data_IF_844020930179
#
_entry.id   IF_844020930179
#
_cell.length_a   1.000
_cell.length_b   1.000
_cell.length_c   1.000
_cell.angle_alpha   90.00
_cell.angle_beta   90.00
_cell.angle_gamma   90.00
#
_symmetry.space_group_name_H-M   'P 1'
#
loop_
_entity.id
_entity.type
_entity.pdbx_description
1 polymer ?
#
# COMPACT_ATOMS: atom_id res chain seq x y z
N UNK A 1 -2.16 -8.88 -9.70
CA UNK A 1 -0.92 -7.76 -8.65
C UNK A 1 -1.70 -6.77 -8.87
N UNK A 2 -1.79 -5.52 -8.12
CA UNK A 2 -1.89 -4.71 -8.01
C UNK A 2 -0.97 -3.57 -8.28
N UNK A 3 -0.82 -2.57 -9.35
CA UNK A 3 0.37 -1.51 -9.78
C UNK A 3 -0.18 -0.44 -8.37
N UNK A 4 0.97 -0.29 -7.68
CA UNK A 4 1.26 1.40 -6.96
C UNK A 4 1.73 2.38 -7.36
N UNK A 5 1.43 3.79 -7.96
CA UNK A 5 2.30 4.51 -8.58
C UNK A 5 2.46 5.76 -7.59
N UNK A 6 3.97 6.07 -7.38
CA UNK A 6 4.17 7.28 -6.46
C UNK A 6 4.30 8.39 -7.72
N UNK A 7 3.09 9.90 -7.32
CA UNK A 7 3.54 11.25 -7.90
C UNK A 7 4.66 11.74 -7.87
N UNK A 8 5.17 11.78 -9.00
CA UNK A 8 6.89 12.67 -9.08
C UNK A 8 6.51 14.06 -8.37
N UNK A 9 5.43 14.63 -8.49
CA UNK A 9 5.30 16.03 -7.69
C UNK A 9 5.15 16.27 -6.10
N UNK A 10 4.16 15.48 -5.66
CA UNK A 10 3.58 15.33 -4.48
C UNK A 10 4.08 14.23 -3.82
N UNK A 11 4.54 12.85 -4.23
CA UNK A 11 4.75 11.82 -3.50
C UNK A 11 4.05 10.98 -3.10
N UNK A 12 2.50 11.34 -3.53
CA UNK A 12 1.13 11.02 -2.94
C UNK A 12 1.45 9.55 -3.90
N UNK A 13 0.95 8.39 -2.99
CA UNK A 13 0.65 7.19 -3.83
C UNK A 13 -0.74 7.11 -4.75
N UNK A 14 -0.47 6.05 -5.46
CA UNK A 14 -2.27 6.27 -6.43
C UNK A 14 -1.98 5.06 -7.21
N UNK A 15 -3.23 4.42 -7.25
CA UNK A 15 -3.65 3.68 -8.58
C UNK A 15 -3.37 4.31 -9.98
N UNK A 16 -3.04 3.23 -10.89
CA UNK A 16 -2.59 3.88 -12.36
C UNK A 16 -4.41 3.97 -12.83
N UNK A 17 -4.52 4.79 -13.94
CA UNK A 17 -6.10 4.87 -14.64
C UNK A 17 -6.81 3.80 -15.30
N UNK A 18 -5.60 2.85 -15.76
CA UNK A 18 -5.91 1.60 -16.51
C UNK A 18 -6.89 1.07 -15.45
N UNK A 19 -6.76 1.06 -14.24
CA UNK A 19 -7.88 0.70 -12.93
C UNK A 19 -8.79 0.95 -12.67
N UNK A 20 -8.88 2.25 -13.02
CA UNK A 20 -9.91 2.92 -12.17
C UNK A 20 -10.50 4.56 -12.96
N UNK A 21 -11.30 4.88 -12.72
CA UNK A 21 -12.23 5.78 -13.00
C UNK A 21 -12.25 6.94 -11.98
N UNK A 22 -11.15 7.87 -11.68
CA UNK A 22 -11.21 8.93 -10.24
C UNK A 22 -12.04 9.72 -10.68
N UNK A 23 -12.76 10.19 -9.56
CA UNK A 23 -13.76 11.58 -9.72
C UNK A 23 -13.13 12.66 -9.52
N UNK A 24 -12.07 13.09 -9.69
CA UNK A 24 -11.01 14.20 -10.09
C UNK A 24 -10.78 14.24 -10.89
N UNK A 25 -10.94 13.47 -12.26
CA UNK A 25 -10.47 13.29 -13.34
C UNK A 25 -9.02 12.43 -13.75
N UNK A 26 -8.67 12.16 -14.80
CA UNK A 26 -7.56 11.14 -14.72
C UNK A 26 -5.92 11.39 -14.14
N UNK A 27 -5.60 9.97 -13.54
CA UNK A 27 -4.35 10.38 -13.30
C UNK A 27 -3.54 9.31 -14.18
N UNK A 28 -1.80 9.66 -14.53
CA UNK A 28 -1.41 9.11 -15.14
C UNK A 28 -0.11 8.32 -14.53
N UNK A 29 0.55 7.61 -15.17
CA UNK A 29 1.35 6.45 -14.82
C UNK A 29 2.55 7.45 -14.33
N UNK A 30 2.40 8.63 -14.07
CA UNK A 30 3.51 9.93 -13.44
C UNK A 30 2.72 11.26 -12.63
N UNK A 31 1.76 11.80 -12.74
CA UNK A 31 1.08 12.14 -12.09
C UNK A 31 -0.15 12.03 -11.47
N UNK A 32 -0.82 11.86 -9.70
CA UNK A 32 -1.56 11.79 -9.75
C UNK A 32 -2.92 12.62 -10.13
N UNK A 33 -4.43 12.51 -9.35
CA UNK A 33 -5.11 12.97 -10.47
C UNK A 33 -5.28 15.00 -10.58
N UNK A 34 -4.58 14.87 -8.75
CA UNK A 34 -4.83 16.55 -8.23
C UNK A 34 -3.64 17.29 -9.00
N UNK A 35 -2.17 16.76 -9.25
CA UNK A 35 -1.40 17.04 -9.32
C UNK A 35 -1.51 16.84 -11.55
N UNK A 36 -1.81 15.77 -11.66
CA UNK A 36 -2.44 16.22 -13.54
C UNK A 36 -2.99 16.86 -13.73
N UNK A 37 -4.00 17.26 -13.31
CA UNK A 37 -5.14 18.69 -13.27
C UNK A 37 -4.56 20.14 -12.84
N UNK A 38 -3.22 19.83 -12.17
CA UNK A 38 -2.74 21.53 -11.82
C UNK A 38 -1.87 21.57 -13.28
N UNK A 39 -1.22 20.57 -13.61
CA UNK A 39 -0.29 20.63 -14.68
C UNK A 39 -1.06 20.60 -15.90
N UNK A 40 -1.86 20.57 -16.81
CA UNK A 40 -2.61 20.50 -17.66
C UNK A 40 -3.70 22.24 -17.14
N UNK A 41 -3.95 22.78 -16.28
CA UNK A 41 -4.30 23.74 -16.02
C UNK A 41 -3.25 24.84 -16.41
N UNK A 42 -1.66 24.73 -16.59
CA UNK A 42 -0.63 25.14 -16.40
C UNK A 42 -0.31 25.30 -17.51
N UNK A 43 -0.75 24.45 -18.79
CA UNK A 43 -0.79 23.90 -20.14
C UNK A 43 0.46 22.73 -19.93
N UNK A 44 0.99 22.37 -19.50
CA UNK A 44 1.64 21.52 -19.49
C UNK A 44 1.25 20.26 -19.88
N UNK A 45 1.82 19.87 -20.94
CA UNK A 45 1.32 18.08 -20.99
C UNK A 45 2.42 17.25 -20.73
N UNK A 46 2.16 16.16 -20.08
CA UNK A 46 2.64 14.97 -20.09
C UNK A 46 3.57 14.61 -21.25
N UNK A 47 4.73 14.23 -21.08
CA UNK A 47 5.06 13.70 -22.21
C UNK A 47 4.78 11.62 -22.63
N UNK A 48 3.93 11.67 -23.89
CA UNK A 48 3.84 10.53 -23.82
C UNK A 48 4.74 9.56 -23.67
N UNK A 49 5.77 9.48 -24.05
CA UNK A 49 6.79 8.34 -24.11
C UNK A 49 7.47 8.20 -22.67
N UNK A 50 7.13 8.99 -21.73
CA UNK A 50 8.00 8.64 -20.67
C UNK A 50 6.08 8.38 -19.75
N UNK A 51 5.35 8.80 -20.08
CA UNK A 51 4.30 7.40 -19.55
C UNK A 51 4.20 6.42 -19.77
N UNK A 52 4.47 5.91 -21.24
CA UNK A 52 4.56 4.29 -21.25
C UNK A 52 5.29 4.07 -21.01
N UNK A 53 6.86 4.38 -21.13
CA UNK A 53 7.97 3.88 -20.12
C UNK A 53 7.80 3.44 -18.96
N UNK A 54 7.01 4.79 -17.88
CA UNK A 54 6.63 4.51 -16.91
C UNK A 54 5.97 3.22 -16.26
N UNK A 55 4.90 2.82 -17.00
CA UNK A 55 4.09 2.30 -17.31
C UNK A 55 4.60 0.50 -17.39
N UNK A 56 5.70 0.41 -18.71
CA UNK A 56 6.19 -1.04 -19.16
C UNK A 56 7.29 -1.52 -17.68
N UNK A 57 7.91 -0.12 -17.45
CA UNK A 57 8.63 -0.51 -16.22
C UNK A 57 7.73 -0.83 -14.81
N UNK A 58 7.05 -0.52 -14.35
CA UNK A 58 6.28 -1.11 -13.55
C UNK A 58 5.42 -2.25 -13.73
N UNK A 59 5.33 -2.62 -15.01
CA UNK A 59 4.86 -3.86 -15.71
C UNK A 59 5.93 -5.41 -15.35
N UNK A 60 6.82 -4.55 -15.77
CA UNK A 60 8.42 -5.54 -15.94
C UNK A 60 8.96 -5.89 -14.89
N UNK A 61 8.69 -4.83 -13.81
CA UNK A 61 8.70 -4.94 -12.00
C UNK A 61 7.71 -5.87 -11.54
N UNK A 62 6.41 -5.62 -11.94
CA UNK A 62 6.04 -6.81 -11.33
C UNK A 62 5.84 -8.26 -11.99
N UNK A 63 6.12 -8.14 -13.14
CA UNK A 63 6.37 -9.67 -13.55
C UNK A 63 7.78 -10.20 -13.39
N UNK A 64 8.66 -9.54 -13.15
CA UNK A 64 9.76 -10.12 -11.69
C UNK A 64 9.44 -10.27 -11.09
N UNK A 65 8.85 -9.93 -9.82
CA UNK A 65 8.43 -10.22 -8.66
C UNK A 65 7.29 -11.56 -8.76
N UNK A 66 7.20 -12.11 -9.92
CA UNK A 66 6.04 -12.89 -10.09
C UNK A 66 6.65 -14.35 -10.32
N UNK A 67 8.06 -13.89 -11.02
CA UNK A 67 8.67 -14.94 -11.48
C UNK A 67 9.86 -15.30 -10.14
N UNK A 68 10.36 -14.51 -9.34
CA UNK A 68 11.29 -14.90 -8.55
C UNK A 68 10.72 -15.76 -7.37
N UNK A 69 9.03 -15.75 -7.16
CA UNK A 69 8.39 -16.57 -6.15
C UNK A 69 8.02 -15.53 -4.53
N UNK A 70 7.13 -15.65 -3.91
CA UNK A 70 7.02 -14.94 -3.08
C UNK A 70 7.30 -15.49 -2.21
N UNK A 71 8.17 -14.85 -1.21
CA UNK A 71 8.60 -15.70 0.24
C UNK A 71 7.94 -15.57 0.66
N UNK A 72 7.69 -17.23 1.69
CA UNK A 72 6.11 -17.76 1.88
C UNK A 72 5.63 -16.44 3.36
N UNK A 73 4.40 -15.80 2.62
CA UNK A 73 3.92 -15.23 3.71
C UNK A 73 3.80 -15.70 5.13
N UNK A 74 4.63 -15.42 5.78
CA UNK A 74 4.51 -15.64 7.08
C UNK A 74 3.10 -15.18 7.55
N UNK A 75 2.36 -16.96 8.06
CA UNK A 75 1.43 -16.40 8.31
C UNK A 75 1.39 -15.58 9.63
N UNK A 76 0.74 -14.75 9.86
CA UNK A 76 0.58 -13.54 10.56
C UNK A 76 -0.14 -14.61 12.09
N UNK A 77 0.45 -15.33 12.26
CA UNK A 77 -0.05 -16.18 13.49
C UNK A 77 -0.11 -15.74 15.26
N UNK A 78 -0.93 -14.57 15.06
CA UNK A 78 -1.54 -14.29 16.39
C UNK A 78 -1.37 -15.26 16.99
N UNK A 79 -0.87 -15.82 18.52
CA UNK A 79 -0.81 -16.80 19.03
C UNK A 79 -2.41 -16.52 19.76
N UNK A 80 -2.98 -17.26 19.48
CA UNK A 80 -4.31 -17.28 20.05
C UNK A 80 -4.43 -18.02 21.64
N UNK A 81 -3.25 -18.44 21.76
CA UNK A 81 -3.00 -18.89 22.99
C UNK A 81 -1.54 -17.96 23.92
N UNK A 82 -1.38 -17.46 25.08
CA UNK A 82 -0.27 -17.28 25.32
C UNK A 82 0.62 -18.73 26.16
N UNK A 83 1.88 -18.15 26.01
CA UNK A 83 2.52 -19.64 25.86
C UNK A 83 2.15 -19.89 27.70
N UNK A 84 2.78 -20.89 27.58
CA UNK A 84 2.17 -21.61 29.10
C UNK A 84 3.42 -21.32 30.04
N UNK A 85 4.16 -20.72 29.41
CA UNK A 85 5.44 -20.19 30.32
C UNK A 85 4.94 -18.88 31.59
N UNK A 86 3.79 -18.39 30.72
CA UNK A 86 3.39 -17.09 31.53
C UNK A 86 2.02 -17.85 32.17
N UNK A 87 0.98 -18.76 32.40
CA UNK A 87 0.30 -19.57 33.26
C UNK A 87 0.69 -20.13 34.63
N UNK A 88 1.97 -19.74 35.29
CA UNK A 88 2.95 -19.99 36.18
C UNK A 88 2.37 -19.16 37.33
N UNK A 89 1.99 -17.22 37.01
CA UNK A 89 2.27 -16.20 37.83
C UNK A 89 0.51 -15.57 38.04
N UNK A 90 -0.06 -16.01 37.14
CA UNK A 90 -1.68 -16.04 37.56
C UNK A 90 -2.73 -17.08 38.50
N UNK A 91 -1.80 -17.10 39.66
CA UNK A 91 -2.80 -17.97 40.86
C UNK A 91 -4.11 -17.24 41.29
N UNK A 92 -5.08 -17.30 41.72
CA UNK A 92 -6.57 -16.62 41.81
C UNK A 92 -6.32 -16.99 43.09
N UNK A 93 -5.41 -15.93 43.63
CA UNK A 93 -5.23 -16.16 45.71
C UNK A 93 -4.78 -14.20 46.10
N UNK A 94 -6.02 -13.23 46.58
CA UNK A 94 -5.21 -12.06 46.58
C UNK A 94 -6.69 -10.98 46.98
N UNK A 95 -7.32 -11.22 48.12
CA UNK A 95 -7.28 -10.28 49.17
C UNK A 95 -8.79 -9.88 48.86
N UNK A 96 -10.14 -9.91 49.22
CA UNK A 96 -11.37 -8.99 49.01
C UNK A 96 -11.05 -8.62 50.35
N UNK A 97 -10.59 -7.25 50.49
CA UNK A 97 -11.20 -6.23 51.75
C UNK A 97 -12.39 -5.72 51.31
N UNK A 98 -13.10 -5.84 52.68
CA UNK A 98 -14.77 -5.62 52.57
C UNK A 98 -14.98 -3.90 52.88
N UNK A 99 -15.87 -2.78 52.15
CA UNK A 99 -16.36 -1.94 52.35
C UNK A 99 -17.05 -2.35 53.82
N UNK A 100 -16.66 -1.39 54.40
CA UNK A 100 -16.85 -0.86 55.97
C UNK A 100 -16.18 0.89 56.38
#
# INVERSE_FOLDING_TARGET
>A
MRLVFECVECGGHYLPPESMRYPDGPASPVWCSRCQAAKLAAGVGEDPLLARLALAAACAAAARRATEGEPPARSDVRPSRPPLSLRARSGPGGLRSRLG
#
